data_IF_859158357667
#
_entry.id   IF_859158357667
#
_cell.length_a   1.000
_cell.length_b   1.000
_cell.length_c   1.000
_cell.angle_alpha   90.00
_cell.angle_beta   90.00
_cell.angle_gamma   90.00
#
_symmetry.space_group_name_H-M   'P 1'
#
loop_
_entity.id
_entity.type
_entity.pdbx_description
1 polymer ?
#
# COMPACT_ATOMS: atom_id res chain seq x y z
N UNK A 1 0.81 -16.64 2.27
CA UNK A 1 -0.76 -15.74 3.22
C UNK A 1 -1.95 -16.25 2.23
N UNK A 2 -3.20 -17.05 2.96
CA UNK A 2 -4.06 -18.03 2.34
C UNK A 2 -4.95 -16.24 1.33
N UNK A 3 -6.00 -16.76 1.24
CA UNK A 3 -7.05 -16.08 0.73
C UNK A 3 -7.85 -15.29 1.87
N UNK A 4 -7.89 -16.01 2.33
CA UNK A 4 -8.68 -15.53 3.82
C UNK A 4 -8.15 -14.18 5.08
N UNK A 5 -6.56 -14.26 4.87
CA UNK A 5 -6.32 -13.16 5.68
C UNK A 5 -5.56 -12.13 4.37
N UNK A 6 -5.71 -12.19 3.24
CA UNK A 6 -5.61 -11.18 2.39
C UNK A 6 -7.14 -10.47 2.11
N UNK A 7 -8.15 -11.11 2.55
CA UNK A 7 -8.98 -10.06 2.38
C UNK A 7 -9.15 -9.02 3.35
N UNK A 8 -8.98 -10.01 4.76
CA UNK A 8 -8.93 -8.67 5.89
C UNK A 8 -7.97 -7.68 6.13
N UNK A 9 -6.60 -8.65 5.45
CA UNK A 9 -5.36 -7.28 5.35
C UNK A 9 -6.04 -5.78 4.58
N UNK A 10 -6.26 -6.43 3.07
CA UNK A 10 -6.89 -5.72 2.41
C UNK A 10 -8.03 -4.39 3.31
N UNK A 11 -8.88 -5.24 3.53
CA UNK A 11 -10.22 -4.56 4.22
C UNK A 11 -9.30 -3.36 5.57
N UNK A 12 -7.91 -3.62 6.09
CA UNK A 12 -7.40 -2.59 7.09
C UNK A 12 -6.31 -1.90 6.40
N UNK A 13 -5.40 -2.39 5.30
CA UNK A 13 -4.54 -1.48 4.73
C UNK A 13 -4.93 -0.56 3.33
N UNK A 14 -6.16 -0.62 2.56
CA UNK A 14 -7.09 0.31 1.84
C UNK A 14 -7.33 1.61 2.23
N UNK A 15 -7.90 0.99 3.53
CA UNK A 15 -8.37 3.01 3.83
C UNK A 15 -7.20 3.63 4.68
N UNK A 16 -6.13 2.72 4.87
CA UNK A 16 -4.88 3.97 5.48
C UNK A 16 -3.91 4.10 4.31
N UNK A 17 -4.27 3.44 3.03
CA UNK A 17 -3.46 3.91 1.49
C UNK A 17 -4.38 5.14 1.53
N UNK A 18 -5.70 4.86 1.33
CA UNK A 18 -6.64 6.05 0.57
C UNK A 18 -6.29 7.29 1.41
N UNK A 19 -6.23 6.85 3.08
CA UNK A 19 -5.85 8.39 4.11
C UNK A 19 -4.31 9.07 3.69
N UNK A 20 -3.66 8.36 3.05
CA UNK A 20 -2.45 8.98 2.83
C UNK A 20 -0.99 7.97 3.01
N UNK A 21 -1.31 6.96 3.93
CA UNK A 21 -0.06 6.02 4.19
C UNK A 21 0.85 5.70 2.95
N UNK A 22 2.19 5.52 3.04
CA UNK A 22 2.57 4.79 2.20
C UNK A 22 2.91 3.65 2.19
N UNK A 23 3.06 2.47 1.60
CA UNK A 23 3.00 1.19 1.11
C UNK A 23 4.19 0.89 2.21
N UNK A 24 5.27 1.40 2.27
CA UNK A 24 6.20 1.49 3.23
C UNK A 24 5.58 1.85 4.77
N UNK A 25 4.92 2.14 5.21
CA UNK A 25 4.30 2.07 6.61
C UNK A 25 3.35 1.62 6.37
N UNK A 26 3.01 0.82 5.91
CA UNK A 26 1.72 0.02 5.91
C UNK A 26 2.55 -1.22 5.99
N UNK A 27 3.42 -1.64 5.19
CA UNK A 27 4.08 -3.10 5.40
C UNK A 27 5.02 -2.55 6.55
N UNK A 28 5.16 -1.86 7.48
CA UNK A 28 5.88 -1.98 8.93
C UNK A 28 4.69 -2.26 9.75
N UNK A 29 3.54 -1.37 9.90
CA UNK A 29 2.43 -2.03 10.74
C UNK A 29 1.92 -2.98 10.35
N UNK A 30 1.81 -4.02 9.40
CA UNK A 30 1.20 -5.31 8.97
C UNK A 30 2.19 -6.24 9.04
N UNK A 31 3.47 -5.90 9.53
CA UNK A 31 4.59 -6.95 9.22
C UNK A 31 4.61 -7.86 8.05
N UNK A 32 4.14 -7.52 6.77
CA UNK A 32 3.97 -7.64 5.71
C UNK A 32 5.20 -7.01 4.63
N UNK A 33 5.79 -7.71 3.35
CA UNK A 33 6.76 -7.11 2.91
C UNK A 33 6.26 -6.16 1.95
N UNK A 34 6.86 -5.34 1.38
CA UNK A 34 6.20 -4.33 0.64
C UNK A 34 5.97 -4.72 -0.83
N UNK A 35 6.30 -5.90 -1.29
CA UNK A 35 5.94 -6.47 -2.36
C UNK A 35 4.09 -7.37 -2.38
N UNK A 36 4.05 -7.74 -0.92
CA UNK A 36 2.73 -8.58 -0.81
C UNK A 36 1.63 -7.22 -0.80
N UNK A 37 1.91 -6.22 0.30
CA UNK A 37 1.27 -5.08 0.50
C UNK A 37 0.66 -4.36 -1.17
N UNK A 38 2.07 -4.72 -2.26
CA UNK A 38 1.60 -4.00 -3.26
C UNK A 38 0.85 -4.54 -4.13
N UNK A 39 1.07 -5.88 -4.18
CA UNK A 39 0.38 -6.45 -5.05
C UNK A 39 -1.27 -7.03 -4.30
N UNK A 40 -1.76 -6.76 -3.13
CA UNK A 40 -3.07 -6.78 -2.20
C UNK A 40 -3.61 -4.93 -2.48
N UNK A 41 -2.68 -4.65 -2.36
CA UNK A 41 -3.38 -2.88 -3.00
C UNK A 41 -3.92 -3.23 -4.85
N UNK A 42 -2.75 -3.55 -5.60
CA UNK A 42 -2.78 -3.98 -6.57
C UNK A 42 -4.33 -4.21 -7.25
N UNK A 43 -4.47 -5.79 -6.76
CA UNK A 43 -5.72 -6.65 -6.74
C UNK A 43 -7.14 -6.08 -6.02
N UNK A 44 -7.10 -4.85 -5.19
CA UNK A 44 -7.87 -4.74 -4.13
C UNK A 44 -9.03 -3.77 -5.41
N UNK A 45 -10.17 -3.85 -5.53
CA UNK A 45 -10.99 -3.34 -6.32
C UNK A 45 -11.33 -2.03 -5.80
N UNK A 46 -11.41 -0.95 -6.22
CA UNK A 46 -11.76 0.79 -5.76
C UNK A 46 -10.47 1.03 -5.31
N UNK A 47 -8.92 0.48 -5.32
CA UNK A 47 -7.65 1.03 -4.81
C UNK A 47 -6.85 1.69 -6.12
N UNK A 48 -7.05 2.97 -6.59
CA UNK A 48 -6.36 3.20 -7.16
C UNK A 48 -4.70 3.47 -6.97
N UNK A 49 -4.26 2.65 -7.32
CA UNK A 49 -2.32 3.26 -7.15
C UNK A 49 -1.92 4.67 -7.44
N UNK A 50 -1.78 5.09 -6.08
CA UNK A 50 -1.08 6.38 -6.36
C UNK A 50 0.31 6.16 -7.26
N UNK A 51 0.00 6.48 -8.38
CA UNK A 51 1.74 6.49 -9.00
C UNK A 51 2.36 7.59 -8.61
N UNK A 52 3.44 7.07 -8.36
CA UNK A 52 4.79 8.12 -7.37
C UNK A 52 4.23 9.26 -8.00
N UNK A 53 3.71 10.59 -7.29
CA UNK A 53 2.79 11.64 -7.60
C UNK A 53 4.25 12.39 -8.07
N UNK A 54 4.44 13.06 -9.15
CA UNK A 54 5.42 13.64 -9.34
C UNK A 54 6.90 13.60 -9.35
N UNK A 55 7.76 13.96 -9.84
CA UNK A 55 9.48 13.84 -9.79
C UNK A 55 10.05 14.05 -8.89
N UNK A 56 11.24 12.98 -8.52
CA UNK A 56 12.04 13.44 -7.39
C UNK A 56 12.45 13.98 -7.40
N UNK A 57 12.37 15.59 -7.67
CA UNK A 57 13.12 16.47 -6.99
C UNK A 57 13.25 16.80 -5.59
N UNK A 58 14.99 15.67 -6.01
CA UNK A 58 15.76 16.29 -4.92
C UNK A 58 16.54 17.02 -4.66
N UNK A 59 15.25 18.48 -4.11
CA UNK A 59 15.97 19.25 -3.95
C UNK A 59 17.52 19.34 -3.66
N UNK A 60 18.69 19.31 -4.82
CA UNK A 60 19.96 19.41 -4.39
C UNK A 60 20.03 21.18 -3.59
N UNK A 61 19.56 20.88 -2.66
CA UNK A 61 20.79 22.23 -1.92
C UNK A 61 22.60 22.48 -1.64
#
# INVERSE_FOLDING_TARGET
MSPKERAVLAGEVAPLYTAGATIRELSSATACSFGSIHRLLSTTEGVMMRGRGGTRRRDRR
#
